data_IF_033964902631
#
_entry.id   IF_033964902631
#
_cell.length_a   1.000
_cell.length_b   1.000
_cell.length_c   1.000
_cell.angle_alpha   90.00
_cell.angle_beta   90.00
_cell.angle_gamma   90.00
#
_symmetry.space_group_name_H-M   'P 1'
#
loop_
_entity.id
_entity.type
_entity.pdbx_description
1 polymer ?
#
# COMPACT_ATOMS: atom_id res chain seq x y z
N UNK A 1 -15.69 -7.76 -7.46
CA UNK A 1 -13.91 -7.39 -7.72
C UNK A 1 -12.93 -8.17 -7.49
N UNK A 2 -11.96 -8.63 -7.96
CA UNK A 2 -11.03 -9.22 -7.47
C UNK A 2 -10.27 -9.07 -6.24
N UNK A 3 -9.07 -9.96 -5.86
CA UNK A 3 -8.75 -9.80 -4.81
C UNK A 3 -7.90 -8.52 -4.97
N UNK A 4 -7.04 -8.51 -6.11
CA UNK A 4 -5.95 -7.20 -5.94
C UNK A 4 -6.81 -5.97 -6.19
N UNK A 5 -7.61 -5.83 -6.86
CA UNK A 5 -8.33 -4.68 -6.41
C UNK A 5 -9.29 -4.49 -4.68
N UNK A 6 -9.40 -4.87 -4.80
CA UNK A 6 -10.10 -5.00 -3.14
C UNK A 6 -8.45 -4.71 -2.20
N UNK A 7 -7.73 -5.48 -2.14
CA UNK A 7 -6.63 -4.99 -1.58
C UNK A 7 -5.87 -3.57 -1.69
N UNK A 8 -5.79 -3.49 -2.67
CA UNK A 8 -5.75 -2.26 -3.78
C UNK A 8 -6.26 -1.10 -2.64
N UNK A 9 -8.10 -1.44 -2.24
CA UNK A 9 -8.87 -0.56 -2.06
C UNK A 9 -8.55 -0.25 -0.37
N UNK A 10 -8.48 -1.31 0.30
CA UNK A 10 -8.25 -1.43 1.49
C UNK A 10 -6.63 -0.92 1.85
N UNK A 11 -5.63 -0.81 1.05
CA UNK A 11 -4.20 -0.33 1.17
C UNK A 11 -4.19 1.35 1.58
N UNK A 12 -5.30 1.71 0.63
CA UNK A 12 -6.04 3.46 -0.10
C UNK A 12 -5.88 3.85 1.70
N UNK A 13 -6.97 2.76 1.96
CA UNK A 13 -7.79 3.35 3.44
C UNK A 13 -7.34 3.41 4.38
N UNK A 14 -6.43 2.69 4.84
CA UNK A 14 -5.82 2.52 5.49
C UNK A 14 -4.25 3.08 5.65
N UNK A 15 -3.71 3.98 4.23
CA UNK A 15 -3.02 4.81 4.47
C UNK A 15 -3.21 6.42 4.22
N UNK A 16 -4.86 6.54 4.55
CA UNK A 16 -5.09 7.59 4.22
C UNK A 16 -5.58 8.71 3.37
N UNK A 17 -5.84 7.55 2.78
CA UNK A 17 -6.73 8.09 1.34
C UNK A 17 -5.43 8.12 0.27
N UNK A 18 -6.15 8.64 -1.52
CA UNK A 18 -4.89 9.22 -1.80
C UNK A 18 -4.87 10.74 -1.76
N UNK A 19 -4.98 11.29 -1.07
CA UNK A 19 -4.70 13.02 -0.57
C UNK A 19 -3.22 12.67 0.33
N UNK A 20 -3.27 11.39 1.11
CA UNK A 20 -1.77 11.39 1.46
C UNK A 20 -0.79 10.75 1.04
N UNK A 21 -0.84 10.29 -0.02
CA UNK A 21 0.10 9.73 -1.19
C UNK A 21 0.97 11.29 -1.75
N UNK A 22 2.27 11.07 -1.74
CA UNK A 22 3.15 11.75 -2.08
C UNK A 22 3.93 10.83 -3.28
N UNK A 23 4.18 9.61 -3.07
CA UNK A 23 4.85 8.70 -3.74
C UNK A 23 4.36 7.69 -3.69
N UNK A 24 3.95 7.04 -4.65
CA UNK A 24 3.68 5.32 -5.12
C UNK A 24 4.80 4.26 -5.67
N UNK A 25 5.18 3.49 -5.55
CA UNK A 25 6.17 2.63 -6.28
C UNK A 25 5.70 1.06 -5.83
N UNK A 26 6.42 -0.11 -6.22
CA UNK A 26 6.58 -1.05 -6.20
C UNK A 26 8.11 -1.33 -6.34
N UNK A 27 8.74 -2.70 -5.59
CA UNK A 27 9.90 -3.37 -6.00
C UNK A 27 9.50 -4.82 -5.93
N UNK A 28 9.85 -5.80 -5.81
CA UNK A 28 9.61 -6.80 -6.11
C UNK A 28 8.84 -7.56 -5.20
N UNK A 29 8.92 -7.41 -4.23
CA UNK A 29 7.45 -8.01 -3.17
C UNK A 29 6.78 -6.72 -2.06
N UNK A 30 7.46 -5.54 -1.85
CA UNK A 30 6.40 -4.61 -1.72
C UNK A 30 6.25 -3.93 -2.33
N UNK A 31 4.81 -3.04 -1.62
CA UNK A 31 4.25 -1.99 -1.90
C UNK A 31 4.96 -0.59 -1.22
N UNK A 32 5.77 0.20 -2.09
CA UNK A 32 6.77 1.20 -1.41
C UNK A 32 5.57 2.76 -1.29
N UNK A 33 5.05 3.29 -0.33
CA UNK A 33 4.41 4.68 -0.19
C UNK A 33 5.12 5.37 1.00
N UNK A 34 5.30 6.91 0.12
CA UNK A 34 5.74 8.12 1.17
C UNK A 34 4.48 8.80 0.61
N UNK A 35 3.96 9.22 2.56
CA UNK A 35 2.94 10.21 2.64
C UNK A 35 3.47 11.36 3.50
N UNK A 36 2.32 12.12 3.04
CA UNK A 36 2.27 13.71 3.84
C UNK A 36 2.04 13.26 5.54
N UNK A 37 1.61 12.84 5.57
CA UNK A 37 1.24 12.71 7.03
C UNK A 37 0.79 11.10 7.56
N UNK A 38 2.39 11.05 8.27
CA UNK A 38 2.30 9.62 9.11
C UNK A 38 1.05 9.08 10.05
N UNK A 39 0.56 10.06 10.68
CA UNK A 39 -0.19 9.69 11.56
C UNK A 39 -1.58 9.15 11.31
N UNK A 40 -1.57 9.51 9.83
CA UNK A 40 -2.97 8.86 9.10
C UNK A 40 -3.15 7.93 8.88
N UNK A 41 -1.47 6.55 9.09
CA UNK A 41 -1.78 5.52 8.79
C UNK A 41 -2.35 4.56 9.89
N UNK A 42 -3.11 3.68 9.60
CA UNK A 42 -3.54 2.91 10.04
C UNK A 42 -2.74 1.30 10.20
N UNK A 43 -1.33 1.49 11.02
CA UNK A 43 -0.30 0.58 10.81
C UNK A 43 -1.08 -1.07 11.02
N UNK A 44 -1.52 -1.01 12.40
CA UNK A 44 -2.21 -2.27 12.95
C UNK A 44 -3.25 -2.98 11.72
N UNK A 45 -3.58 -1.95 11.40
CA UNK A 45 -4.85 -2.49 10.22
C UNK A 45 -4.56 -2.84 9.20
N UNK A 46 -3.45 -2.11 8.54
CA UNK A 46 -2.51 -2.26 7.07
C UNK A 46 -1.76 -3.76 7.56
N UNK A 47 -1.29 -4.18 8.56
CA UNK A 47 -0.44 -5.65 8.67
C UNK A 47 -1.97 -6.36 9.02
N UNK A 48 -2.68 -6.05 9.28
CA UNK A 48 -3.90 -7.58 9.19
C UNK A 48 -4.47 -7.87 8.00
N UNK A 49 -4.50 -6.68 7.13
CA UNK A 49 -5.33 -7.04 6.12
C UNK A 49 -5.16 -8.49 5.00
N UNK A 50 -5.80 -9.22 4.88
CA UNK A 50 -5.13 -10.17 3.75
C UNK A 50 -4.61 -10.16 2.90
N UNK A 51 -3.30 -10.66 2.60
CA UNK A 51 -2.21 -10.49 1.82
C UNK A 51 -1.52 -9.65 1.76
N UNK A 52 -1.16 -9.06 3.30
CA UNK A 52 -0.28 -8.69 3.61
C UNK A 52 0.56 -8.97 4.69
N UNK A 53 1.75 -9.69 4.20
CA UNK A 53 2.63 -10.44 5.15
C UNK A 53 3.28 -9.60 6.49
N UNK A 54 3.42 -8.46 5.83
CA UNK A 54 4.61 -7.48 6.69
C UNK A 54 4.70 -6.40 6.59
N UNK A 55 5.15 -5.42 7.25
CA UNK A 55 4.82 -3.57 7.54
C UNK A 55 6.45 -3.37 7.59
N UNK A 56 7.23 -2.93 7.23
CA UNK A 56 8.93 -2.00 7.23
C UNK A 56 8.50 -0.45 6.96
N UNK A 57 9.26 0.38 7.91
CA UNK A 57 9.42 1.42 7.67
C UNK A 57 10.97 2.05 7.31
N UNK A 58 11.35 2.41 6.21
CA UNK A 58 12.15 2.65 5.77
C UNK A 58 12.75 4.01 5.59
N UNK A 59 13.26 4.93 6.43
CA UNK A 59 13.30 6.41 6.05
C UNK A 59 11.71 6.77 6.22
N UNK A 60 11.81 7.60 4.76
CA UNK A 60 10.59 8.09 4.38
C UNK A 60 9.19 7.23 3.87
N UNK A 61 10.09 5.82 3.69
CA UNK A 61 8.72 5.02 3.00
C UNK A 61 8.16 4.09 3.89
N UNK A 62 7.03 3.45 3.66
CA UNK A 62 6.07 2.67 4.56
C UNK A 62 5.81 1.31 3.27
N UNK A 63 6.19 0.57 3.60
CA UNK A 63 6.66 -0.66 2.89
C UNK A 63 5.71 -1.87 3.02
N UNK A 64 4.76 -2.51 2.40
CA UNK A 64 3.84 -3.48 2.89
C UNK A 64 4.04 -4.99 1.79
N UNK A 65 4.70 -5.37 2.48
CA UNK A 65 5.37 -6.72 2.08
C UNK A 65 3.95 -7.74 1.65
N UNK A 66 4.01 -7.65 -0.25
CA UNK A 66 2.91 -8.69 -0.58
C UNK A 66 3.14 -9.62 -1.24
N UNK A 67 4.35 -9.51 -1.58
CA UNK A 67 5.23 -11.35 -2.45
C UNK A 67 5.09 -10.68 -3.55
N UNK A 68 6.00 -11.44 -4.16
CA UNK A 68 6.67 -11.55 -5.07
C UNK A 68 5.40 -11.80 -6.54
N UNK A 69 5.71 -10.68 -7.12
CA UNK A 69 4.65 -10.65 -8.71
C UNK A 69 3.64 -9.74 -7.88
N UNK A 70 2.75 -9.69 -7.09
CA UNK A 70 1.64 -8.82 -7.04
C UNK A 70 1.98 -7.83 -6.48
N UNK A 71 3.01 -6.55 -5.66
CA UNK A 71 3.39 -5.74 -5.72
C UNK A 71 3.42 -4.77 -7.30
N UNK A 72 3.39 -5.16 -8.09
CA UNK A 72 3.48 -4.17 -8.97
C UNK A 72 1.63 -4.53 -9.44
N UNK A 73 1.06 -5.56 -9.14
CA UNK A 73 -0.15 -5.54 -9.66
C UNK A 73 -0.73 -4.92 -8.79
N UNK A 74 -0.41 -4.49 -7.55
CA UNK A 74 -1.19 -3.69 -6.59
C UNK A 74 -0.97 -2.76 -6.86
N UNK A 75 0.28 -2.38 -6.71
CA UNK A 75 0.03 -0.53 -7.00
C UNK A 75 -0.18 -0.04 -8.22
N UNK A 76 -0.48 -0.74 -9.65
CA UNK A 76 -0.95 -0.83 -10.62
C UNK A 76 -3.10 -0.39 -10.24
N UNK A 77 -3.26 -1.22 -9.57
CA UNK A 77 -4.58 -1.49 -9.35
C UNK A 77 -4.92 -0.25 -8.02
N UNK A 78 -3.72 0.40 -7.33
CA UNK A 78 -4.13 1.25 -6.73
C UNK A 78 -3.62 2.64 -7.58
N UNK A 79 -3.18 2.99 -8.57
CA UNK A 79 -3.08 3.78 -9.43
C UNK A 79 -4.10 4.00 -10.46
N UNK A 80 -5.15 3.07 -10.60
CA UNK A 80 -6.56 3.17 -11.50
C UNK A 80 -7.49 3.54 -10.13
N UNK A 81 -7.35 3.44 -9.23
CA UNK A 81 -8.62 3.50 -8.11
C UNK A 81 -8.32 5.53 -8.17
N UNK A 82 -7.11 5.95 -7.94
CA UNK A 82 -6.69 7.16 -7.71
C UNK A 82 -6.79 8.33 -8.90
N UNK A 83 -6.57 7.35 -10.28
CA UNK A 83 -6.84 8.23 -11.08
C UNK A 83 -7.77 8.82 -11.18
#
# INVERSE_FOLDING_TARGET
>A
MDKTAALASDILRGIGGEQNILRLENCMTRVRVEVQDDSQLDIPRLKALPGVSGYVKQGEQHQLIVGPGKAAQVVDAMRVQIA
#
